data_IF_955692940816
#
_entry.id   IF_955692940816
#
_cell.length_a   1.000
_cell.length_b   1.000
_cell.length_c   1.000
_cell.angle_alpha   90.00
_cell.angle_beta   90.00
_cell.angle_gamma   90.00
#
_symmetry.space_group_name_H-M   'P 1'
#
loop_
_entity.id
_entity.type
_entity.pdbx_description
1 polymer ?
#
# COMPACT_ATOMS: atom_id res chain seq x y z
N UNK A 1 5.72 3.04 -11.33
CA UNK A 1 6.92 3.59 -10.27
C UNK A 1 6.35 4.64 -9.10
N UNK A 2 6.39 3.89 -7.59
CA UNK A 2 5.79 4.51 -6.44
C UNK A 2 6.65 5.12 -6.12
N UNK A 3 6.01 6.31 -5.31
CA UNK A 3 7.43 7.17 -4.69
C UNK A 3 7.02 7.65 -3.21
N UNK A 4 8.24 8.13 -2.69
CA UNK A 4 7.46 7.71 -0.94
C UNK A 4 7.18 8.98 -0.49
N UNK A 5 7.08 10.23 -1.63
CA UNK A 5 6.90 11.57 -1.07
C UNK A 5 7.81 12.44 -0.55
N UNK A 6 9.09 11.67 0.18
CA UNK A 6 10.22 12.56 0.57
C UNK A 6 10.74 13.75 -0.16
N UNK A 7 10.66 13.14 -1.85
CA UNK A 7 11.37 13.82 -2.72
C UNK A 7 10.59 15.20 -3.47
N UNK A 8 9.60 15.24 -3.27
CA UNK A 8 8.24 16.15 -3.60
C UNK A 8 8.03 17.18 -2.95
N UNK A 9 8.51 18.41 -3.88
CA UNK A 9 8.63 19.63 -2.62
C UNK A 9 6.77 20.07 -2.99
N UNK A 10 6.62 21.57 -1.80
CA UNK A 10 4.96 22.02 -2.08
C UNK A 10 5.10 22.15 -3.56
N UNK A 11 5.31 22.47 -4.24
CA UNK A 11 5.49 23.02 -5.43
C UNK A 11 4.98 22.05 -6.43
N UNK A 12 5.92 20.79 -6.21
CA UNK A 12 5.14 19.46 -6.86
C UNK A 12 4.06 19.30 -6.58
N UNK A 13 3.41 19.39 -5.68
CA UNK A 13 2.38 18.92 -5.24
C UNK A 13 1.18 20.27 -5.35
N UNK A 14 1.13 21.29 -5.52
CA UNK A 14 0.95 22.03 -5.82
C UNK A 14 0.27 21.97 -7.70
N UNK A 15 1.60 21.35 -8.05
CA UNK A 15 1.33 21.30 -9.35
C UNK A 15 0.44 19.93 -9.91
N UNK A 16 0.96 18.84 -8.99
CA UNK A 16 0.00 17.95 -9.59
C UNK A 16 -1.51 18.22 -9.16
N UNK A 17 -1.72 18.45 -8.21
CA UNK A 17 -2.99 19.25 -7.96
C UNK A 17 -3.87 20.20 -8.72
N UNK A 18 -2.92 20.94 -9.37
CA UNK A 18 -3.33 21.98 -10.36
C UNK A 18 -3.57 21.65 -11.94
N UNK A 19 -2.74 20.89 -12.18
CA UNK A 19 -3.22 20.23 -13.34
C UNK A 19 -3.41 18.80 -13.79
N UNK A 20 -3.80 18.44 -12.09
CA UNK A 20 -4.66 17.15 -12.36
C UNK A 20 -3.62 15.96 -12.43
N UNK A 21 -2.50 15.88 -12.36
CA UNK A 21 -1.70 14.73 -12.89
C UNK A 21 -1.60 13.37 -12.15
N UNK A 22 -2.85 12.71 -12.12
CA UNK A 22 -2.98 11.89 -11.54
C UNK A 22 -3.38 10.23 -12.59
N UNK A 23 -3.03 9.50 -12.33
CA UNK A 23 -2.95 8.90 -10.65
C UNK A 23 -1.44 9.02 -9.79
N UNK A 24 -1.55 9.40 -8.68
CA UNK A 24 -0.10 9.26 -7.96
C UNK A 24 -0.38 7.95 -7.28
N UNK A 25 1.07 7.54 -7.52
CA UNK A 25 1.16 6.04 -6.76
C UNK A 25 2.50 6.24 -5.51
N UNK A 26 1.56 5.68 -4.43
CA UNK A 26 2.73 5.84 -3.45
C UNK A 26 3.02 4.80 -2.64
N UNK A 27 4.17 4.80 -2.58
CA UNK A 27 4.74 3.76 -1.34
C UNK A 27 4.79 4.35 -0.26
N UNK A 28 3.80 3.91 0.87
CA UNK A 28 3.55 4.54 2.36
C UNK A 28 4.45 3.52 2.89
N UNK A 29 4.52 2.22 3.16
CA UNK A 29 5.15 1.43 3.99
C UNK A 29 4.41 1.79 5.30
N UNK A 30 3.79 2.33 5.82
CA UNK A 30 3.38 2.49 7.21
C UNK A 30 2.66 4.21 7.04
N UNK A 31 1.46 4.36 8.00
CA UNK A 31 0.79 5.52 8.37
C UNK A 31 0.94 5.62 9.47
N UNK A 32 2.44 5.35 10.37
CA UNK A 32 2.59 5.58 11.71
C UNK A 32 4.43 6.40 11.39
N UNK A 33 4.06 7.91 11.24
CA UNK A 33 5.46 8.85 11.04
C UNK A 33 6.59 8.50 11.36
N UNK A 34 6.47 8.12 12.91
CA UNK A 34 7.84 7.92 13.73
C UNK A 34 8.60 6.66 12.98
N UNK A 35 7.68 5.20 12.28
CA UNK A 35 8.12 4.27 12.09
C UNK A 35 8.40 4.70 10.48
N UNK A 36 8.11 5.23 9.76
CA UNK A 36 8.17 5.91 8.38
C UNK A 36 9.45 6.73 8.58
N UNK A 37 9.56 7.35 9.16
CA UNK A 37 10.90 7.86 9.69
C UNK A 37 11.90 7.03 9.94
N UNK A 38 11.92 5.98 10.24
CA UNK A 38 13.13 5.09 11.13
C UNK A 38 13.25 4.39 9.29
N UNK A 39 12.18 3.71 8.43
CA UNK A 39 12.19 2.94 7.57
C UNK A 39 12.53 3.15 6.58
N UNK A 40 12.46 4.64 6.07
CA UNK A 40 13.09 5.49 5.00
C UNK A 40 14.18 6.19 5.33
N UNK A 41 15.02 5.62 6.49
CA UNK A 41 15.68 7.01 7.01
C UNK A 41 15.88 8.20 6.64
N UNK A 42 14.88 8.32 6.88
CA UNK A 42 14.66 10.25 6.34
C UNK A 42 13.66 10.55 7.36
N UNK A 43 14.14 11.54 8.31
CA UNK A 43 13.79 12.52 9.51
C UNK A 43 12.24 13.10 9.09
N UNK A 44 12.13 12.98 7.67
CA UNK A 44 10.54 13.98 6.98
C UNK A 44 9.83 13.18 6.59
N UNK A 45 10.43 11.84 6.67
CA UNK A 45 9.51 11.02 6.16
C UNK A 45 7.65 10.80 7.17
N UNK A 46 7.68 11.02 7.85
CA UNK A 46 6.70 10.94 8.97
C UNK A 46 5.53 12.31 8.31
N UNK A 47 6.41 13.41 8.22
CA UNK A 47 5.69 14.90 7.75
C UNK A 47 5.72 14.45 6.36
N UNK A 48 6.07 13.96 5.39
CA UNK A 48 5.42 13.73 3.94
C UNK A 48 4.27 12.98 4.17
N UNK A 49 3.86 12.67 4.90
CA UNK A 49 2.37 12.07 4.53
C UNK A 49 1.59 12.69 4.46
N UNK A 50 1.82 14.14 5.29
CA UNK A 50 0.87 14.91 4.92
C UNK A 50 0.22 15.57 3.69
N UNK A 51 1.53 15.02 2.47
CA UNK A 51 1.27 15.29 1.11
C UNK A 51 0.15 14.82 0.32
N UNK A 52 -0.01 13.26 0.77
CA UNK A 52 -1.46 12.28 0.47
C UNK A 52 -2.63 12.92 0.92
N UNK A 53 -2.72 13.39 1.89
CA UNK A 53 -3.94 14.14 2.80
C UNK A 53 -4.28 15.29 1.78
N UNK A 54 -3.22 15.84 1.40
CA UNK A 54 -3.37 17.00 0.85
C UNK A 54 -4.35 16.53 -0.78
N UNK A 55 -3.25 15.28 -1.18
CA UNK A 55 -3.73 15.00 -2.59
C UNK A 55 -5.80 14.52 -2.22
N UNK A 56 -5.71 13.95 -0.82
CA UNK A 56 -7.36 13.40 -0.92
C UNK A 56 -7.91 14.74 -0.67
N UNK A 57 -7.49 16.03 -0.06
CA UNK A 57 -8.64 16.71 -0.21
C UNK A 57 -8.55 17.65 -1.18
N UNK A 58 -7.72 17.47 -2.04
CA UNK A 58 -8.34 17.77 -3.61
C UNK A 58 -8.89 17.16 -4.73
N UNK A 59 -9.20 15.73 -3.86
CA UNK A 59 -9.76 14.99 -4.95
C UNK A 59 -8.87 14.37 -6.45
N UNK A 60 -7.43 14.26 -5.64
CA UNK A 60 -6.98 13.36 -6.39
C UNK A 60 -6.58 11.88 -6.74
N UNK A 61 -6.47 11.32 -7.62
CA UNK A 61 -6.63 9.52 -7.62
C UNK A 61 -5.35 9.33 -7.54
N UNK A 62 -5.06 8.41 -6.22
CA UNK A 62 -3.74 7.63 -6.07
C UNK A 62 -4.14 6.32 -6.04
N UNK A 63 -2.64 5.68 -6.00
CA UNK A 63 -3.00 3.68 -5.85
C UNK A 63 -1.56 3.95 -4.72
N UNK A 64 -1.88 3.22 -4.02
CA UNK A 64 -0.94 3.07 -3.05
C UNK A 64 -0.21 1.64 -2.73
N UNK A 65 0.87 1.26 -1.80
CA UNK A 65 1.44 0.06 -2.02
C UNK A 65 2.01 0.26 -0.78
N UNK A 66 2.43 -0.71 0.13
CA UNK A 66 3.21 -1.81 1.38
C UNK A 66 3.91 -2.28 1.12
N UNK A 67 5.17 -1.95 1.15
CA UNK A 67 6.35 -3.58 1.51
C UNK A 67 6.54 -4.29 2.71
N UNK A 68 5.77 -4.92 2.76
CA UNK A 68 5.63 -5.48 4.27
C UNK A 68 7.54 -5.92 4.62
N UNK A 69 8.05 -5.75 5.90
CA UNK A 69 8.81 -6.42 6.51
C UNK A 69 8.54 -6.66 8.02
N UNK A 70 8.77 -8.42 8.08
CA UNK A 70 8.40 -8.79 9.28
C UNK A 70 8.70 -8.01 10.16
N UNK A 71 7.76 -8.11 11.63
CA UNK A 71 8.39 -7.53 12.71
C UNK A 71 8.67 -5.63 12.90
N UNK A 72 8.44 -5.53 11.93
CA UNK A 72 8.66 -4.03 11.70
C UNK A 72 7.22 -2.99 11.43
N UNK A 73 6.80 -3.52 9.98
CA UNK A 73 5.45 -2.82 9.73
C UNK A 73 4.07 -3.67 9.97
N UNK A 74 4.19 -4.56 9.85
CA UNK A 74 3.11 -6.28 9.70
C UNK A 74 2.33 -6.01 10.84
N UNK A 75 1.56 -7.05 11.20
CA UNK A 75 0.84 -6.97 12.19
C UNK A 75 -0.24 -5.72 12.85
N UNK A 76 -0.05 -5.46 14.25
CA UNK A 76 -0.79 -4.31 14.72
C UNK A 76 -0.67 -2.78 13.73
N UNK A 77 0.69 -2.82 13.09
CA UNK A 77 1.43 -1.83 12.68
C UNK A 77 0.39 -1.66 11.38
N UNK A 78 0.52 -3.09 10.45
CA UNK A 78 -0.06 -2.83 9.10
C UNK A 78 -1.48 -2.88 9.11
N UNK A 79 -2.54 -3.19 10.41
CA UNK A 79 -3.73 -2.83 11.07
C UNK A 79 -4.21 -1.56 11.13
N UNK A 80 -3.54 -1.03 11.73
CA UNK A 80 -3.49 0.49 11.71
C UNK A 80 -2.84 1.37 10.43
N UNK A 81 -2.07 0.98 9.32
CA UNK A 81 -2.21 1.59 8.31
C UNK A 81 -3.43 1.59 7.58
N UNK A 82 -4.00 0.24 7.67
CA UNK A 82 -5.02 -0.25 6.46
C UNK A 82 -6.20 0.60 6.78
N UNK A 83 -6.00 0.86 8.10
CA UNK A 83 -7.57 1.61 8.98
C UNK A 83 -7.29 2.76 8.28
N UNK A 84 -6.31 3.67 8.76
CA UNK A 84 -5.84 4.96 8.47
C UNK A 84 -6.03 5.18 6.55
N UNK A 85 -5.15 4.49 5.93
CA UNK A 85 -5.62 4.33 4.35
C UNK A 85 -7.13 4.33 4.02
N UNK A 86 -7.78 3.76 4.28
CA UNK A 86 -8.68 3.51 4.15
C UNK A 86 -9.70 4.72 4.09
N UNK A 87 -9.41 5.64 5.19
CA UNK A 87 -10.07 7.05 4.97
C UNK A 87 -9.81 7.58 4.14
N UNK A 88 -9.30 7.69 3.23
CA UNK A 88 -8.88 8.19 1.72
C UNK A 88 -9.74 7.78 0.28
N UNK A 89 -10.67 7.11 0.81
CA UNK A 89 -11.39 6.34 -0.21
C UNK A 89 -12.39 7.43 -0.47
N UNK A 90 -12.64 7.66 -1.23
CA UNK A 90 -12.71 7.09 -3.11
C UNK A 90 -11.33 7.28 -3.64
N UNK A 91 -10.48 8.59 -3.07
CA UNK A 91 -9.71 8.64 -4.05
C UNK A 91 -8.42 7.80 -3.87
N UNK A 92 -8.08 7.30 -2.69
CA UNK A 92 -7.22 6.50 -2.71
C UNK A 92 -8.00 4.92 -3.37
N UNK A 93 -8.01 4.57 -4.70
CA UNK A 93 -8.54 3.72 -4.98
C UNK A 93 -8.37 1.80 -4.42
N UNK A 94 -6.57 2.06 -4.43
CA UNK A 94 -6.51 0.33 -3.70
C UNK A 94 -4.95 0.63 -3.17
N UNK A 95 -4.34 -0.63 -2.95
CA UNK A 95 -2.90 -0.32 -1.85
C UNK A 95 -3.40 -2.05 -2.11
N UNK A 96 -1.89 -2.23 -2.41
CA UNK A 96 -1.09 -3.28 -2.34
C UNK A 96 -0.30 -3.56 -1.43
N UNK A 97 -0.20 -4.53 -1.17
CA UNK A 97 1.06 -5.26 0.10
C UNK A 97 1.49 -6.61 -0.72
N UNK A 98 3.29 -6.18 -0.25
CA UNK A 98 3.68 -7.06 -1.05
C UNK A 98 5.48 -7.30 -0.31
N UNK A 99 5.54 -8.72 0.11
CA UNK A 99 6.92 -9.21 0.85
C UNK A 99 8.07 -8.06 0.65
N UNK A 100 8.57 -7.54 1.76
CA UNK A 100 10.16 -6.96 1.16
C UNK A 100 10.98 -8.13 0.47
N UNK A 101 11.79 -7.77 -0.18
CA UNK A 101 12.92 -8.57 -1.48
C UNK A 101 13.85 -9.16 -0.33
N UNK A 102 14.26 -10.00 -0.28
CA UNK A 102 15.43 -10.75 0.61
C UNK A 102 16.75 -10.43 0.25
N UNK A 103 16.99 -9.94 -1.23
CA UNK A 103 18.33 -9.68 -1.32
C UNK A 103 18.17 -8.06 -1.86
N UNK A 104 17.16 -6.99 -1.27
CA UNK A 104 17.47 -6.10 -1.51
C UNK A 104 18.14 -5.24 -0.25
N UNK A 105 19.71 -4.51 -0.16
CA UNK A 105 20.43 -3.79 0.52
C UNK A 105 19.74 -2.90 1.07
N UNK A 106 19.85 -3.28 2.43
CA UNK A 106 19.28 -2.17 3.72
C UNK A 106 20.17 -1.85 5.05
N UNK A 107 21.45 -1.37 3.83
CA UNK A 107 22.46 -1.01 5.34
C UNK A 107 21.98 0.11 5.97
N UNK A 108 22.17 -0.37 7.22
CA UNK A 108 21.62 0.47 8.53
C UNK A 108 20.47 0.43 9.25
N UNK A 109 19.73 -0.46 8.13
CA UNK A 109 18.82 -0.68 9.07
C UNK A 109 18.09 -2.27 9.73
N UNK A 110 16.93 -2.30 9.68
CA UNK A 110 17.10 -3.50 10.51
C UNK A 110 17.56 -4.92 9.90
N UNK A 111 18.21 -5.57 10.40
CA UNK A 111 18.18 -7.17 9.32
C UNK A 111 16.62 -7.53 9.48
N UNK A 112 16.69 -8.12 8.02
CA UNK A 112 15.08 -8.38 7.70
C UNK A 112 15.09 -10.12 7.65
N UNK A 113 13.98 -10.88 8.47
CA UNK A 113 13.72 -11.81 8.63
C UNK A 113 12.47 -12.42 7.06
N UNK A 114 13.01 -13.22 6.83
CA UNK A 114 11.99 -14.03 5.82
C UNK A 114 10.41 -14.42 6.33
N UNK A 115 9.70 -13.76 5.87
CA UNK A 115 8.00 -14.33 5.97
C UNK A 115 8.42 -15.95 5.94
N UNK A 116 7.47 -16.68 7.14
CA UNK A 116 7.64 -17.93 6.70
C UNK A 116 6.07 -18.32 6.47
N UNK A 117 5.64 -19.51 6.07
CA UNK A 117 4.71 -20.02 5.54
C UNK A 117 3.04 -19.28 6.23
N UNK A 118 3.23 -20.07 7.68
CA UNK A 118 2.63 -19.57 8.62
C UNK A 118 2.15 -17.98 8.77
N UNK A 119 3.47 -17.19 8.56
CA UNK A 119 3.42 -15.44 8.45
C UNK A 119 2.44 -15.27 7.56
N UNK A 120 3.00 -15.63 6.64
CA UNK A 120 2.26 -15.46 5.10
C UNK A 120 0.72 -15.79 5.10
N UNK A 121 0.26 -16.86 5.77
CA UNK A 121 -1.19 -17.20 5.90
C UNK A 121 -1.77 -16.60 6.44
N UNK A 122 -1.08 -15.47 8.06
CA UNK A 122 -1.60 -14.79 8.70
C UNK A 122 -1.78 -13.11 8.35
N UNK A 123 -1.09 -13.23 7.12
CA UNK A 123 -1.06 -11.86 6.05
C UNK A 123 -2.19 -12.03 5.62
N UNK A 124 -2.58 -12.92 4.60
CA UNK A 124 -3.76 -13.09 4.10
C UNK A 124 -4.89 -13.10 4.93
N UNK A 125 -4.79 -13.79 5.99
CA UNK A 125 -6.27 -13.70 6.93
C UNK A 125 -6.47 -11.69 6.89
N UNK A 126 -5.39 -11.12 7.24
CA UNK A 126 -5.90 -10.28 7.65
C UNK A 126 -5.98 -9.12 6.96
N UNK A 127 -5.45 -9.40 5.46
CA UNK A 127 -5.90 -8.92 4.49
C UNK A 127 -7.67 -8.74 3.58
N UNK A 128 -7.75 -10.32 3.86
CA UNK A 128 -8.87 -11.04 3.43
C UNK A 128 -10.01 -10.40 4.45
N UNK A 129 -9.76 -10.20 5.82
CA UNK A 129 -10.88 -9.73 6.85
C UNK A 129 -11.48 -8.02 6.56
N UNK A 130 -10.13 -7.48 5.95
CA UNK A 130 -10.48 -6.07 5.65
C UNK A 130 -10.97 -5.65 4.46
N UNK A 131 -10.92 -6.54 3.46
CA UNK A 131 -11.54 -6.49 1.76
C UNK A 131 -12.60 -6.89 1.98
N UNK A 132 -13.15 -7.94 3.28
CA UNK A 132 -14.65 -8.27 3.53
C UNK A 132 -15.09 -7.19 3.95
N UNK A 133 -14.65 -6.58 4.92
CA UNK A 133 -14.90 -5.69 5.91
C UNK A 133 -15.46 -4.18 4.71
N UNK A 134 -14.73 -3.51 4.17
CA UNK A 134 -14.64 -2.80 3.07
C UNK A 134 -15.48 -3.19 2.59
N UNK A 135 -15.01 -4.27 1.65
CA UNK A 135 -16.80 -4.25 0.53
C UNK A 135 -17.97 -4.21 1.33
N UNK A 136 -18.29 -4.92 2.17
CA UNK A 136 -19.56 -4.84 2.64
C UNK A 136 -20.12 -3.09 3.10
N UNK A 137 -18.66 -2.58 3.51
CA UNK A 137 -19.14 -1.27 3.88
C UNK A 137 -19.05 0.19 2.68
N UNK A 138 -18.41 -0.40 2.06
CA UNK A 138 -18.10 0.71 0.58
C UNK A 138 -17.61 -0.20 -0.72
N UNK A 139 -18.29 -0.93 -1.03
CA UNK A 139 -18.58 -1.67 -1.89
C UNK A 139 -17.21 -1.95 -3.15
N UNK A 140 -16.13 -1.65 -2.50
CA UNK A 140 -14.82 -2.11 -2.70
C UNK A 140 -13.73 -2.82 -1.40
N UNK A 141 -13.29 -3.68 -2.63
CA UNK A 141 -11.88 -4.82 -1.58
C UNK A 141 -11.02 -3.55 -1.15
N UNK A 142 -10.83 -2.84 -1.97
CA UNK A 142 -9.49 -1.65 -1.46
C UNK A 142 -8.10 -1.65 -1.67
N UNK A 143 -7.94 -3.31 -0.82
CA UNK A 143 -6.52 -4.09 -0.10
C UNK A 143 -6.31 -5.20 -0.86
N UNK A 144 -5.21 -5.23 -1.30
CA UNK A 144 -5.00 -6.28 -1.79
C UNK A 144 -3.33 -7.15 -1.60
N UNK A 145 -3.48 -7.97 -1.36
CA UNK A 145 -1.99 -8.96 -1.59
C UNK A 145 -1.60 -9.31 -2.64
N UNK A 146 -0.60 -9.17 -2.58
CA UNK A 146 0.43 -9.46 -4.04
C UNK A 146 0.44 -11.12 -4.13
N UNK A 147 0.91 -11.40 -5.17
CA UNK A 147 0.90 -13.03 -5.48
C UNK A 147 2.13 -13.88 -4.86
N UNK A 148 3.14 -12.93 -4.61
CA UNK A 148 4.20 -13.64 -3.57
C UNK A 148 3.49 -14.09 -2.00
N UNK A 149 1.97 -13.73 -1.69
CA UNK A 149 1.56 -13.87 -0.49
C UNK A 149 1.27 -15.52 -0.64
N UNK A 150 0.61 -15.33 -1.74
CA UNK A 150 0.06 -16.98 -1.78
C UNK A 150 0.88 -18.33 -2.32
N UNK A 151 2.11 -17.62 -3.17
CA UNK A 151 3.03 -18.53 -3.32
C UNK A 151 3.48 -18.97 -1.80
N UNK A 152 3.88 -17.92 -1.18
CA UNK A 152 4.47 -18.72 0.10
C UNK A 152 3.70 -19.05 1.08
N UNK A 153 2.30 -18.62 1.43
CA UNK A 153 1.38 -19.63 2.39
C UNK A 153 1.46 -21.01 1.84
N UNK A 154 1.26 -21.33 0.29
CA UNK A 154 0.72 -22.48 -0.33
C UNK A 154 -0.85 -21.95 -0.48
N UNK A 155 -1.09 -21.17 -1.14
CA UNK A 155 -2.66 -21.01 -1.33
C UNK A 155 -2.69 -20.39 -2.74
N UNK A 156 -3.74 -21.20 -3.29
CA UNK A 156 -4.41 -20.56 -4.77
C UNK A 156 -4.64 -19.04 -4.80
N UNK A 157 -4.56 -18.16 -5.54
CA UNK A 157 -4.82 -17.00 -5.40
C UNK A 157 -6.54 -16.81 -5.68
N UNK A 158 -7.07 -15.28 -4.80
CA UNK A 158 -8.37 -15.54 -5.22
C UNK A 158 -8.67 -15.74 -6.64
N UNK A 159 -9.86 -15.63 -7.59
CA UNK A 159 -10.45 -15.43 -8.68
C UNK A 159 -10.51 -14.44 -8.81
N UNK A 160 -10.27 -14.26 -10.54
CA UNK A 160 -10.56 -12.56 -11.01
C UNK A 160 -11.79 -11.80 -10.75
N UNK A 161 -12.38 -12.31 -10.32
CA UNK A 161 -14.07 -11.63 -9.70
C UNK A 161 -13.75 -11.43 -8.57
N UNK A 162 -13.19 -11.65 -7.91
CA UNK A 162 -12.61 -10.81 -6.48
C UNK A 162 -12.01 -9.85 -6.12
N UNK A 163 -10.99 -9.30 -7.54
CA UNK A 163 -10.82 -7.82 -7.47
C UNK A 163 -11.43 -7.10 -8.31
N UNK A 164 -11.22 -5.79 -7.60
CA UNK A 164 -12.61 -4.52 -8.13
C UNK A 164 -11.75 -4.17 -9.21
N UNK A 165 -12.60 -3.95 -9.62
CA UNK A 165 -12.29 -2.62 -11.24
C UNK A 165 -10.20 -3.22 -11.28
N UNK A 166 -10.22 -3.99 -11.16
CA UNK A 166 -8.53 -4.47 -11.61
C UNK A 166 -9.16 -4.30 -13.07
N UNK A 167 -9.70 -4.78 -13.48
CA UNK A 167 -9.84 -4.90 -14.60
C UNK A 167 -10.38 -4.39 -15.38
N UNK A 168 -9.69 -3.41 -15.65
CA UNK A 168 -10.28 -2.67 -16.30
C UNK A 168 -9.64 -2.25 -16.95
N UNK A 169 -9.47 -2.04 -17.36
CA UNK A 169 -8.68 -1.28 -17.76
C UNK A 169 -8.54 -0.39 -17.79
N UNK A 170 -8.85 -0.44 -17.56
CA UNK A 170 -7.70 0.73 -17.39
C UNK A 170 -6.69 0.66 -17.53
N UNK A 171 -6.67 -0.14 -17.03
CA UNK A 171 -6.10 0.00 -16.31
C UNK A 171 -5.85 -1.39 -16.35
N UNK A 172 -5.75 -2.05 -16.40
CA UNK A 172 -5.61 -2.88 -16.04
C UNK A 172 -4.91 -2.55 -16.55
N UNK A 173 -4.66 -2.61 -16.92
CA UNK A 173 -3.95 -2.58 -16.69
C UNK A 173 -3.22 -2.79 -15.84
N UNK A 174 -3.38 -2.61 -15.55
CA UNK A 174 -2.93 -2.37 -14.16
C UNK A 174 -2.96 -3.12 -13.57
N UNK A 175 -2.51 -3.78 -13.78
CA UNK A 175 -2.15 -4.61 -13.14
C UNK A 175 -2.30 -5.31 -12.05
N UNK A 176 -2.92 -5.51 -11.41
CA UNK A 176 -3.04 -6.54 -10.85
C UNK A 176 -3.49 -7.46 -11.38
N UNK A 177 -3.70 -8.44 -11.40
CA UNK A 177 -4.11 -9.01 -11.61
C UNK A 177 -4.80 -9.63 -12.20
N UNK A 178 -5.15 -9.08 -13.13
CA UNK A 178 -5.81 -9.48 -13.83
C UNK A 178 -6.31 -9.69 -14.70
N UNK A 179 -5.95 -9.60 -14.97
CA UNK A 179 -6.50 -9.64 -15.76
C UNK A 179 -5.79 -9.40 -16.29
#
# INVERSE_FOLDING_TARGET
NYVTLTNMSDADVERIITYRLEPVNISFQTMNPELRCRMLQNRFAGDALKKAQRFYEAGIVMNGQIVLCKGINDSAELESSIEKLSRYLPYLQSVSVVPVGLTEHREGLYPLEPFTREDAQKVLEQIHRWQDRLYREQGTHFIHAGDEWYLLAGQDRPKAENYDGYHDDRVMTRGIGLH
#
